data_IF_274790866906
#
_entry.id   IF_274790866906
#
_cell.length_a   1.000
_cell.length_b   1.000
_cell.length_c   1.000
_cell.angle_alpha   90.00
_cell.angle_beta   90.00
_cell.angle_gamma   90.00
#
_symmetry.space_group_name_H-M   'P 1'
#
loop_
_entity.id
_entity.type
_entity.pdbx_description
1 polymer ?
#
# COMPACT_ATOMS: atom_id res chain seq x y z
N UNK A 1 -2.19 -1.19 52.71
CA UNK A 1 -1.86 -0.72 51.66
C UNK A 1 -0.85 -1.29 50.76
N UNK A 2 -0.88 -1.34 49.23
CA UNK A 2 -0.29 -1.19 48.51
C UNK A 2 1.60 -2.26 48.69
N UNK A 3 1.80 -3.30 48.01
CA UNK A 3 2.01 -3.15 46.37
C UNK A 3 2.47 -4.63 45.82
N UNK A 4 1.83 -5.21 45.52
CA UNK A 4 2.83 -5.43 43.45
C UNK A 4 3.70 -5.48 43.49
N UNK A 5 4.03 -6.67 43.09
CA UNK A 5 5.07 -6.67 42.15
C UNK A 5 5.34 -8.09 41.30
N UNK A 6 5.08 -8.28 40.12
CA UNK A 6 4.94 -9.56 39.26
C UNK A 6 6.81 -9.63 39.13
N UNK A 7 7.14 -11.09 39.05
CA UNK A 7 7.64 -11.51 37.89
C UNK A 7 7.96 -12.79 37.94
N UNK A 8 7.13 -13.86 37.01
CA UNK A 8 6.93 -14.73 36.35
C UNK A 8 7.10 -14.95 34.46
N UNK A 9 8.73 -15.54 34.36
CA UNK A 9 9.46 -15.07 33.46
C UNK A 9 8.66 -16.20 31.91
N UNK A 10 8.41 -15.75 31.27
CA UNK A 10 7.56 -16.30 29.96
C UNK A 10 8.61 -16.47 28.92
N UNK A 11 9.34 -17.80 28.82
CA UNK A 11 10.10 -18.19 27.73
C UNK A 11 9.24 -17.69 26.47
N UNK A 12 10.03 -17.56 25.37
CA UNK A 12 10.27 -17.26 23.73
C UNK A 12 10.34 -18.64 23.34
N UNK A 13 9.49 -19.13 22.40
CA UNK A 13 9.85 -20.19 21.65
C UNK A 13 10.87 -20.15 20.42
N UNK A 14 12.08 -20.74 21.23
CA UNK A 14 13.18 -20.49 19.83
C UNK A 14 12.45 -21.30 18.43
N UNK A 15 12.23 -20.46 17.53
CA UNK A 15 12.55 -20.36 15.88
C UNK A 15 13.29 -21.34 15.88
N UNK A 16 13.34 -23.00 15.40
CA UNK A 16 14.44 -23.38 14.89
C UNK A 16 14.15 -23.51 13.80
N UNK A 17 15.81 -23.58 12.73
CA UNK A 17 16.39 -23.02 12.12
C UNK A 17 16.03 -24.62 11.06
N UNK A 18 14.94 -24.20 9.58
CA UNK A 18 15.22 -25.48 8.54
C UNK A 18 15.93 -25.48 7.73
N UNK A 19 16.76 -25.86 7.30
CA UNK A 19 17.79 -25.54 6.46
C UNK A 19 17.45 -25.90 5.34
N UNK A 20 18.41 -25.78 4.04
CA UNK A 20 17.80 -25.42 2.91
C UNK A 20 17.66 -26.97 2.28
N UNK A 21 16.52 -27.31 1.03
CA UNK A 21 16.01 -28.47 0.38
C UNK A 21 16.20 -27.89 -0.96
N UNK A 22 17.07 -28.68 -2.13
CA UNK A 22 17.47 -28.10 -3.01
C UNK A 22 16.64 -28.69 -4.49
N UNK A 23 16.63 -27.88 -5.56
CA UNK A 23 16.62 -28.05 -6.97
C UNK A 23 15.50 -28.45 -7.05
N UNK A 24 14.71 -28.04 -8.28
CA UNK A 24 14.57 -28.82 -9.61
C UNK A 24 14.45 -27.11 -10.38
N UNK A 25 15.41 -27.26 -11.33
CA UNK A 25 15.77 -26.74 -12.53
C UNK A 25 14.74 -26.60 -13.83
N UNK A 26 13.79 -25.60 -13.66
CA UNK A 26 13.15 -25.19 -15.02
C UNK A 26 12.12 -23.56 -15.04
N UNK A 27 13.19 -22.56 -14.66
CA UNK A 27 12.91 -21.42 -16.10
C UNK A 27 13.26 -20.34 -14.94
N UNK A 28 14.59 -20.00 -15.74
CA UNK A 28 15.32 -19.02 -15.34
C UNK A 28 15.49 -17.84 -16.17
N UNK A 29 14.16 -17.27 -16.29
CA UNK A 29 13.87 -16.30 -17.17
C UNK A 29 12.45 -15.13 -16.38
N UNK A 30 13.23 -14.55 -14.89
CA UNK A 30 12.69 -13.53 -14.68
C UNK A 30 13.52 -12.78 -13.28
N UNK A 31 14.32 -11.80 -13.75
CA UNK A 31 14.99 -11.57 -12.27
C UNK A 31 16.60 -12.02 -11.99
N UNK A 32 17.43 -11.32 -12.88
CA UNK A 32 18.89 -11.08 -12.73
C UNK A 32 18.80 -9.49 -12.86
N UNK A 33 19.34 -9.00 -12.13
CA UNK A 33 19.66 -7.40 -12.11
C UNK A 33 20.84 -7.43 -11.26
N UNK A 34 22.19 -7.58 -11.19
CA UNK A 34 23.21 -7.66 -11.26
C UNK A 34 23.48 -6.37 -11.13
N UNK A 35 23.27 -5.39 -10.00
CA UNK A 35 23.22 -4.09 -9.33
C UNK A 35 24.99 -4.12 -10.07
N UNK A 36 25.38 -3.06 -11.48
CA UNK A 36 26.96 -2.66 -11.66
C UNK A 36 26.38 -1.58 -12.38
N UNK A 37 26.89 0.00 -11.88
CA UNK A 37 27.11 0.66 -12.76
C UNK A 37 25.41 2.13 -12.50
N UNK A 38 25.24 2.07 -11.06
CA UNK A 38 24.73 3.74 -11.12
C UNK A 38 24.30 4.74 -12.06
N UNK A 39 23.06 4.10 -12.89
CA UNK A 39 21.77 4.66 -13.16
C UNK A 39 20.57 3.56 -13.17
N UNK A 40 19.86 3.84 -12.24
CA UNK A 40 19.01 3.97 -12.64
C UNK A 40 17.98 3.84 -13.88
N UNK A 41 18.22 3.66 -14.74
CA UNK A 41 17.56 3.71 -15.99
C UNK A 41 16.28 3.28 -15.45
N UNK A 42 14.77 4.48 -15.72
CA UNK A 42 13.17 4.22 -15.72
C UNK A 42 13.15 3.79 -16.81
N UNK A 43 13.32 2.29 -16.96
CA UNK A 43 13.09 1.51 -18.05
C UNK A 43 12.14 0.15 -17.12
N UNK A 44 11.38 0.52 -16.06
CA UNK A 44 10.38 -0.33 -16.04
C UNK A 44 9.20 0.23 -16.48
N UNK A 45 8.72 0.05 -17.95
CA UNK A 45 7.89 0.49 -18.12
C UNK A 45 6.78 1.05 -17.35
N UNK A 46 6.04 2.47 -16.86
CA UNK A 46 4.91 2.19 -16.03
C UNK A 46 4.35 1.94 -17.19
N UNK A 47 3.72 0.92 -17.23
CA UNK A 47 2.12 0.18 -18.44
C UNK A 47 1.61 0.14 -17.56
N UNK A 48 0.80 1.86 -18.07
CA UNK A 48 -1.21 1.96 -17.49
C UNK A 48 -0.67 1.60 -16.08
N UNK A 49 -0.36 2.23 -15.05
CA UNK A 49 -1.38 1.81 -13.80
C UNK A 49 -2.21 2.88 -14.02
N UNK A 50 -3.58 2.29 -13.54
CA UNK A 50 -4.75 2.98 -13.10
C UNK A 50 -5.16 2.54 -11.68
N UNK A 51 -6.00 3.20 -11.66
CA UNK A 51 -6.76 2.86 -9.98
C UNK A 51 -7.25 1.97 -10.09
N UNK A 52 -8.15 0.73 -11.15
CA UNK A 52 -8.21 -0.70 -11.12
C UNK A 52 -7.19 -1.30 -10.85
N UNK A 53 -6.39 -0.97 -12.18
CA UNK A 53 -5.08 -2.17 -11.07
C UNK A 53 -4.42 -1.48 -9.76
N UNK A 54 -4.61 -0.86 -9.32
CA UNK A 54 -4.24 -0.79 -7.82
C UNK A 54 -5.12 -1.24 -7.33
N UNK A 55 -6.24 -1.39 -7.60
CA UNK A 55 -7.33 -2.03 -6.66
C UNK A 55 -7.17 -3.46 -6.39
N UNK A 56 -6.55 -4.03 -8.09
CA UNK A 56 -6.38 -5.27 -8.05
C UNK A 56 -5.51 -5.89 -7.86
N UNK A 57 -4.23 -4.92 -7.55
CA UNK A 57 -3.14 -5.32 -6.90
C UNK A 57 -2.97 -5.27 -5.53
N UNK A 58 -4.06 -4.50 -5.18
CA UNK A 58 -4.30 -4.54 -3.23
C UNK A 58 -5.29 -5.70 -3.28
N UNK A 59 -6.06 -6.35 -3.94
CA UNK A 59 -6.49 -8.12 -3.18
C UNK A 59 -5.97 -8.62 -3.28
N UNK A 60 -4.56 -8.90 -3.15
CA UNK A 60 -3.42 -9.81 -2.64
C UNK A 60 -2.88 -9.37 -1.34
N UNK A 61 -3.10 -8.56 -0.63
CA UNK A 61 -3.46 -8.65 1.00
C UNK A 61 -3.88 -9.11 1.67
N UNK A 62 -3.43 -9.41 2.46
CA UNK A 62 -4.14 -10.66 3.45
C UNK A 62 -5.14 -9.98 4.74
N UNK A 63 -6.15 -9.61 4.50
CA UNK A 63 -7.32 -9.66 5.63
C UNK A 63 -7.62 -10.96 6.34
N UNK A 64 -8.16 -10.46 7.85
CA UNK A 64 -8.77 -11.01 8.65
C UNK A 64 -10.20 -11.25 8.53
N UNK A 65 -10.63 -12.39 8.39
CA UNK A 65 -11.99 -12.88 8.17
C UNK A 65 -12.73 -13.82 9.56
N UNK A 66 -13.95 -13.90 10.10
CA UNK A 66 -14.69 -14.69 10.83
C UNK A 66 -15.51 -15.83 9.95
N UNK A 67 -14.92 -16.92 9.53
CA UNK A 67 -15.77 -17.91 9.02
C UNK A 67 -17.38 -17.94 9.45
N UNK A 68 -18.64 -18.33 9.05
CA UNK A 68 -19.54 -18.83 9.62
C UNK A 68 -19.34 -20.12 9.17
N UNK A 69 -18.52 -21.06 8.18
CA UNK A 69 -18.92 -22.70 7.94
C UNK A 69 -17.34 -23.59 8.42
N UNK A 70 -17.59 -24.75 8.62
CA UNK A 70 -16.35 -25.28 8.90
C UNK A 70 -16.32 -25.84 7.34
N UNK A 71 -14.87 -25.83 6.74
CA UNK A 71 -14.86 -26.45 5.67
C UNK A 71 -12.69 -26.29 5.79
N UNK A 72 -12.40 -27.74 4.68
CA UNK A 72 -10.92 -27.65 4.57
C UNK A 72 -10.25 -26.92 3.88
N UNK A 73 -8.75 -26.80 4.02
CA UNK A 73 -7.69 -25.98 3.24
C UNK A 73 -8.44 -26.01 1.71
N UNK A 74 -8.39 -24.83 1.33
CA UNK A 74 -8.34 -24.79 -0.06
C UNK A 74 -6.96 -24.77 -0.87
N UNK A 75 -6.47 -25.83 -1.99
CA UNK A 75 -5.57 -25.68 -2.56
C UNK A 75 -5.56 -24.71 -3.48
N UNK A 76 -4.67 -23.38 -3.46
CA UNK A 76 -5.00 -22.64 -4.37
C UNK A 76 -3.71 -22.81 -5.65
N UNK A 77 -3.16 -22.73 -6.58
CA UNK A 77 -2.10 -22.35 -7.84
C UNK A 77 -0.68 -21.66 -7.16
N UNK A 78 -1.01 -20.73 -6.05
CA UNK A 78 0.25 -20.05 -5.47
C UNK A 78 -0.02 -20.70 -4.18
N UNK A 79 -0.77 -20.52 -3.24
CA UNK A 79 -0.56 -20.80 -1.70
C UNK A 79 -1.89 -21.70 -1.23
N UNK A 80 -1.99 -22.71 -0.21
CA UNK A 80 -2.88 -23.14 0.67
C UNK A 80 -3.88 -21.91 1.26
N UNK A 81 -5.11 -22.07 1.40
CA UNK A 81 -5.76 -21.38 2.63
C UNK A 81 -7.00 -21.74 3.30
N UNK A 82 -6.73 -21.93 4.43
CA UNK A 82 -7.40 -22.87 5.43
C UNK A 82 -6.64 -23.12 6.65
N UNK A 83 -7.52 -23.83 7.33
CA UNK A 83 -8.54 -24.74 6.92
C UNK A 83 -9.60 -23.36 7.59
N UNK A 84 -10.83 -23.56 7.19
CA UNK A 84 -11.62 -22.83 7.66
C UNK A 84 -12.81 -23.30 9.03
N UNK A 85 -12.71 -23.06 10.30
CA UNK A 85 -13.54 -22.92 11.32
C UNK A 85 -14.53 -21.75 11.98
N UNK A 86 -16.14 -22.18 11.93
CA UNK A 86 -16.55 -21.47 12.31
C UNK A 86 -16.65 -20.49 13.34
N UNK A 87 -16.10 -19.21 13.57
CA UNK A 87 -16.12 -18.43 14.72
C UNK A 87 -14.64 -18.18 15.26
N UNK A 88 -13.42 -18.60 13.77
CA UNK A 88 -12.32 -18.47 14.41
C UNK A 88 -11.64 -18.10 13.47
N UNK A 89 -11.09 -16.63 13.72
CA UNK A 89 -10.34 -16.30 13.20
C UNK A 89 -9.51 -16.73 12.07
N UNK A 90 -9.53 -16.25 10.23
CA UNK A 90 -8.55 -16.71 9.88
C UNK A 90 -8.02 -15.53 8.56
N UNK A 91 -6.81 -15.72 8.26
CA UNK A 91 -6.44 -14.76 7.43
C UNK A 91 -6.27 -15.23 5.98
N UNK A 92 -6.90 -14.80 5.04
CA UNK A 92 -7.38 -14.74 3.18
C UNK A 92 -6.58 -13.56 2.25
N UNK A 93 -6.49 -13.69 1.12
CA UNK A 93 -6.47 -12.32 0.42
C UNK A 93 -7.74 -12.16 0.81
N UNK A 94 -7.04 -10.43 0.12
CA UNK A 94 -8.87 -9.23 0.34
C UNK A 94 -9.59 -9.86 -1.21
N UNK A 95 -9.16 -10.39 -1.89
CA UNK A 95 -10.06 -10.62 -2.73
C UNK A 95 -10.50 -11.65 -2.82
N UNK A 96 -10.40 -12.70 -1.98
CA UNK A 96 -10.95 -14.29 -1.35
C UNK A 96 -11.88 -13.68 -0.46
N UNK A 97 -11.77 -12.82 0.51
CA UNK A 97 -12.46 -12.44 1.29
C UNK A 97 -13.76 -12.05 0.97
N UNK A 98 -13.91 -11.18 0.12
CA UNK A 98 -15.20 -10.30 -0.57
C UNK A 98 -16.13 -11.58 -1.13
N UNK A 99 -15.07 -12.07 -2.06
CA UNK A 99 -15.79 -13.79 -2.72
C UNK A 99 -16.99 -14.55 -1.47
N UNK A 100 -16.05 -14.95 -0.07
CA UNK A 100 -16.73 -15.68 1.04
C UNK A 100 -17.84 -14.55 1.65
N UNK A 101 -17.62 -13.18 1.71
CA UNK A 101 -18.27 -12.65 2.18
C UNK A 101 -20.02 -12.20 1.12
N UNK A 102 -19.78 -12.34 0.37
CA UNK A 102 -20.79 -12.02 -0.89
C UNK A 102 -21.65 -13.75 -1.17
N UNK A 103 -21.48 -13.92 -0.69
CA UNK A 103 -21.47 -16.02 -0.17
C UNK A 103 -22.21 -16.09 1.09
N UNK A 104 -21.87 -14.97 1.86
CA UNK A 104 -22.23 -14.85 3.43
C UNK A 104 -21.61 -16.13 4.15
N UNK A 105 -20.54 -16.04 4.09
CA UNK A 105 -19.70 -17.54 4.55
C UNK A 105 -18.62 -17.12 5.46
N UNK A 106 -18.63 -15.42 5.66
CA UNK A 106 -17.76 -15.12 6.74
C UNK A 106 -18.37 -13.56 6.94
N UNK A 107 -17.56 -13.14 8.23
CA UNK A 107 -17.98 -11.49 8.28
C UNK A 107 -16.38 -11.24 8.21
N UNK A 108 -16.31 -9.87 7.66
CA UNK A 108 -14.69 -9.39 7.22
C UNK A 108 -14.49 -8.42 8.88
N UNK A 109 -13.33 -8.78 9.59
CA UNK A 109 -12.99 -8.04 10.37
C UNK A 109 -12.39 -6.96 9.90
N UNK A 110 -12.69 -5.96 10.72
CA UNK A 110 -12.20 -4.66 10.19
C UNK A 110 -10.92 -4.04 10.52
N UNK A 111 -9.48 -3.95 9.85
CA UNK A 111 -8.31 -3.53 9.90
C UNK A 111 -7.91 -2.83 10.97
N UNK A 112 -7.35 -3.00 11.89
CA UNK A 112 -7.07 -2.06 13.37
C UNK A 112 -6.43 -0.65 13.09
N UNK A 113 -5.47 -0.28 11.78
CA UNK A 113 -5.40 0.84 11.17
C UNK A 113 -6.65 1.84 10.54
N UNK A 114 -7.74 0.79 10.01
CA UNK A 114 -8.84 1.40 9.45
C UNK A 114 -10.19 1.84 10.58
N UNK A 115 -9.43 1.92 12.27
CA UNK A 115 -10.33 2.20 12.87
C UNK A 115 -10.70 3.83 12.86
N UNK A 116 -11.61 4.28 13.27
CA UNK A 116 -11.95 5.51 13.33
C UNK A 116 -10.90 6.18 14.20
N UNK A 117 -10.15 5.77 15.63
CA UNK A 117 -9.08 6.40 16.23
C UNK A 117 -7.99 6.18 15.45
N UNK A 118 -7.35 5.19 14.78
CA UNK A 118 -6.21 5.38 14.69
C UNK A 118 -6.68 6.00 12.92
N UNK A 119 -7.39 6.50 12.17
CA UNK A 119 -7.71 6.89 11.12
C UNK A 119 -7.77 8.52 12.11
N UNK A 120 -7.84 9.19 12.64
CA UNK A 120 -7.89 10.41 13.83
C UNK A 120 -6.04 10.52 14.07
N UNK A 121 -5.24 9.56 14.33
CA UNK A 121 -4.07 9.58 14.40
C UNK A 121 -3.25 9.92 13.21
N UNK A 122 -3.67 9.51 12.14
CA UNK A 122 -2.71 9.54 10.94
C UNK A 122 -3.35 10.90 10.50
N UNK A 123 -4.12 11.08 10.54
CA UNK A 123 -4.53 12.82 10.27
C UNK A 123 -4.22 13.76 11.00
N UNK A 124 -3.61 13.79 12.48
CA UNK A 124 -3.00 14.67 12.84
C UNK A 124 -1.33 14.33 12.93
N UNK A 125 -0.88 13.47 12.68
CA UNK A 125 0.30 13.15 12.39
C UNK A 125 0.66 13.62 10.76
N UNK A 126 -0.12 13.43 9.92
CA UNK A 126 0.34 13.92 8.80
C UNK A 126 -0.14 15.61 8.07
N UNK A 127 -1.07 16.24 9.84
CA UNK A 127 -0.69 18.06 9.73
C UNK A 127 0.23 17.98 10.11
N UNK A 128 0.93 17.78 11.15
CA UNK A 128 2.17 18.11 11.93
C UNK A 128 3.78 17.72 11.03
N UNK A 129 3.65 16.31 10.32
CA UNK A 129 4.84 16.09 9.43
C UNK A 129 5.15 16.85 8.19
N UNK A 130 5.98 17.24 8.18
CA UNK A 130 6.65 18.10 6.91
C UNK A 130 6.17 17.46 5.53
N UNK A 131 6.53 15.95 5.07
CA UNK A 131 6.42 15.20 4.36
C UNK A 131 5.16 14.51 4.86
N UNK A 132 5.22 13.42 3.73
CA UNK A 132 4.14 12.07 3.71
C UNK A 132 4.18 11.58 5.49
N UNK A 133 3.56 11.04 5.71
CA UNK A 133 3.24 10.05 6.51
C UNK A 133 3.64 8.79 6.23
N UNK A 134 4.34 7.47 6.98
CA UNK A 134 4.29 6.01 6.62
C UNK A 134 2.38 5.73 7.18
N UNK A 135 2.13 4.65 5.75
CA UNK A 135 0.79 4.15 5.69
C UNK A 135 1.45 2.77 5.81
N UNK A 136 0.20 1.81 5.96
CA UNK A 136 0.01 0.34 5.65
C UNK A 136 0.39 0.42 3.81
N UNK A 137 0.63 -0.74 3.25
CA UNK A 137 0.56 -1.04 2.21
C UNK A 137 -1.38 -0.80 1.71
N UNK A 138 -1.25 -0.48 0.56
CA UNK A 138 -2.57 -0.20 -0.26
C UNK A 138 -3.65 0.33 0.47
N UNK A 139 -3.51 1.28 1.93
CA UNK A 139 -4.24 1.80 2.43
C UNK A 139 -5.22 2.39 1.22
N UNK A 140 -5.45 2.84 0.67
CA UNK A 140 -6.36 3.98 0.14
C UNK A 140 -7.62 2.78 -0.57
N UNK A 141 -6.86 1.61 -1.72
CA UNK A 141 -7.66 1.00 -2.25
C UNK A 141 -8.31 -0.20 -1.50
N UNK A 142 -7.24 -0.47 -0.37
CA UNK A 142 -8.15 -1.59 0.98
C UNK A 142 -9.72 -0.27 1.48
N UNK A 143 -9.28 0.33 2.02
CA UNK A 143 -10.32 1.22 2.79
C UNK A 143 -11.42 1.58 1.82
N UNK A 144 -10.92 1.85 0.60
CA UNK A 144 -12.18 2.08 -0.47
C UNK A 144 -12.99 1.05 -0.76
N UNK A 145 -12.13 -0.11 -0.91
CA UNK A 145 -12.81 -1.66 -1.45
C UNK A 145 -13.71 -2.13 0.19
N UNK A 146 -13.31 -1.70 0.98
CA UNK A 146 -13.98 -2.33 2.36
C UNK A 146 -15.17 -1.40 2.45
N UNK A 147 -15.14 -0.07 2.04
CA UNK A 147 -16.35 0.79 2.55
C UNK A 147 -17.14 0.83 1.45
N UNK A 148 -16.38 0.40 0.02
CA UNK A 148 -17.36 -0.04 -0.90
C UNK A 148 -18.32 -1.42 -0.39
N UNK A 149 -17.63 -2.62 -0.68
CA UNK A 149 -17.80 -3.71 -0.23
C UNK A 149 -18.54 -4.70 1.06
N UNK A 150 -18.02 -3.53 1.69
CA UNK A 150 -18.41 -4.25 3.23
C UNK A 150 -18.73 -3.79 4.38
N UNK A 151 -18.96 -2.65 4.12
CA UNK A 151 -19.68 -1.22 4.99
C UNK A 151 -19.96 -2.20 6.37
N UNK A 152 -21.43 -2.76 6.37
CA UNK A 152 -21.85 -3.40 7.44
C UNK A 152 -20.99 -4.30 8.33
N UNK A 153 -19.61 -4.57 7.92
CA UNK A 153 -19.16 -5.23 8.53
C UNK A 153 -17.63 -4.22 9.37
N UNK A 154 -17.79 -2.95 8.87
CA UNK A 154 -17.01 -1.83 8.98
C UNK A 154 -17.44 -1.19 10.74
N UNK A 155 -16.59 -1.07 11.63
CA UNK A 155 -16.89 0.32 12.76
C UNK A 155 -16.94 1.18 12.20
N UNK A 156 -18.19 1.93 12.53
CA UNK A 156 -18.38 3.40 12.17
C UNK A 156 -18.19 3.88 10.91
N UNK A 157 -19.26 3.10 9.31
CA UNK A 157 -18.33 3.08 8.51
C UNK A 157 -18.70 4.70 7.74
N UNK A 158 -19.31 5.01 8.51
CA UNK A 158 -19.64 6.77 7.58
C UNK A 158 -18.55 7.69 7.97
N UNK A 159 -18.45 7.52 9.31
CA UNK A 159 -17.36 8.47 9.78
C UNK A 159 -15.52 7.74 9.14
N UNK A 160 -15.51 6.57 8.80
CA UNK A 160 -14.54 5.81 8.53
C UNK A 160 -14.09 6.70 7.10
N UNK A 161 -15.50 6.44 6.14
CA UNK A 161 -15.30 6.82 4.82
C UNK A 161 -15.06 8.43 4.79
N UNK A 162 -15.37 9.43 6.01
CA UNK A 162 -15.38 10.70 5.48
C UNK A 162 -13.98 10.74 5.76
N UNK A 163 -13.18 10.58 7.27
CA UNK A 163 -11.56 10.49 7.52
C UNK A 163 -10.90 10.34 6.95
N UNK A 164 -11.08 8.74 5.72
CA UNK A 164 -10.59 8.28 5.15
C UNK A 164 -10.33 9.66 3.92
N UNK A 165 -11.49 9.94 3.03
CA UNK A 165 -11.34 11.36 2.08
C UNK A 165 -10.51 12.67 3.26
N UNK A 166 -10.57 12.85 3.82
CA UNK A 166 -10.02 13.84 4.74
C UNK A 166 -8.32 13.40 4.99
N UNK A 167 -7.72 12.12 5.05
CA UNK A 167 -6.63 11.86 5.01
C UNK A 167 -6.23 11.79 3.70
N UNK A 168 -6.74 11.38 2.59
CA UNK A 168 -6.02 11.70 1.13
C UNK A 168 -6.09 12.93 0.66
N UNK A 169 -7.55 14.41 0.86
CA UNK A 169 -7.22 15.28 0.53
C UNK A 169 -6.10 15.83 1.17
N UNK A 170 -6.11 15.40 2.26
CA UNK A 170 -4.47 16.28 3.08
C UNK A 170 -3.39 16.25 2.12
N UNK A 171 -3.43 14.57 2.30
CA UNK A 171 -1.98 14.18 1.06
C UNK A 171 -1.46 14.73 -0.43
N UNK A 172 -2.73 14.69 -1.07
CA UNK A 172 -3.15 15.46 -1.87
C UNK A 172 -2.34 16.75 -2.13
N UNK A 173 -3.26 17.47 -1.47
CA UNK A 173 -2.62 18.57 -1.09
C UNK A 173 -1.16 19.10 -1.10
N UNK A 174 -0.26 18.37 -0.35
CA UNK A 174 0.90 17.97 0.22
C UNK A 174 1.24 17.90 -0.97
N UNK A 175 1.24 16.76 -1.48
CA UNK A 175 1.79 15.91 -3.20
C UNK A 175 2.08 17.05 -4.25
N UNK A 176 1.03 18.05 -4.24
CA UNK A 176 0.47 18.95 -5.02
C UNK A 176 1.44 20.20 -4.98
N UNK A 177 1.53 20.77 -3.76
CA UNK A 177 2.57 21.89 -2.93
C UNK A 177 3.70 21.57 -3.23
N UNK A 178 4.23 19.95 -2.90
CA UNK A 178 5.76 19.60 -3.69
C UNK A 178 6.25 19.55 -4.65
N UNK A 179 5.03 19.42 -5.77
CA UNK A 179 5.13 19.81 -6.99
C UNK A 179 5.22 20.51 -7.89
N UNK A 180 4.53 21.97 -7.10
CA UNK A 180 4.67 23.12 -7.37
C UNK A 180 6.21 24.15 -6.38
N UNK A 181 6.76 23.66 -5.84
CA UNK A 181 7.63 23.95 -5.24
C UNK A 181 9.15 23.67 -6.10
N UNK A 182 9.25 22.05 -6.28
CA UNK A 182 10.11 21.39 -7.48
C UNK A 182 9.97 22.38 -8.69
N UNK A 183 8.70 22.42 -9.36
CA UNK A 183 8.42 22.79 -10.80
C UNK A 183 9.13 24.82 -10.65
N UNK A 184 9.42 24.98 -9.52
CA UNK A 184 9.99 26.21 -9.42
C UNK A 184 11.20 26.85 -8.93
N UNK A 185 12.03 25.31 -8.96
CA UNK A 185 13.56 25.25 -8.60
C UNK A 185 14.18 25.28 -9.76
N UNK A 186 15.15 25.84 -10.86
CA UNK A 186 15.79 26.02 -11.53
C UNK A 186 17.22 25.08 -11.60
N UNK A 187 17.27 24.95 -9.83
CA UNK A 187 18.86 24.53 -9.79
C UNK A 187 18.27 22.55 -9.09
N UNK A 188 17.16 22.78 -9.32
CA UNK A 188 16.81 21.28 -8.73
C UNK A 188 16.72 19.92 -9.84
N UNK A 189 17.19 19.42 -9.95
CA UNK A 189 16.79 17.67 -11.24
C UNK A 189 16.22 16.69 -10.50
N UNK A 190 16.08 16.46 -9.32
CA UNK A 190 15.51 15.02 -8.53
C UNK A 190 14.74 15.80 -7.57
N UNK A 191 13.66 14.56 -7.42
CA UNK A 191 12.67 14.60 -5.86
C UNK A 191 12.61 13.44 -5.22
N UNK A 192 12.81 13.31 -4.09
CA UNK A 192 12.33 12.12 -3.30
C UNK A 192 11.00 12.01 -2.95
N UNK A 193 10.01 11.54 -2.90
CA UNK A 193 8.89 11.16 -2.19
C UNK A 193 8.90 9.89 -1.41
N UNK A 194 9.01 9.72 -0.18
CA UNK A 194 8.82 8.60 0.44
C UNK A 194 6.93 8.64 1.09
N UNK A 195 6.68 7.08 1.14
CA UNK A 195 5.44 6.72 1.82
C UNK A 195 4.38 7.27 1.00
N UNK A 196 4.81 7.52 -0.66
CA UNK A 196 4.08 7.68 -1.67
C UNK A 196 2.84 6.34 -1.70
N UNK A 197 1.78 6.65 -1.77
CA UNK A 197 1.07 5.33 -1.85
C UNK A 197 0.28 5.18 -3.82
N UNK A 198 0.29 3.82 -4.08
CA UNK A 198 0.04 4.01 -6.00
C UNK A 198 -0.71 4.54 -6.12
N UNK A 199 -1.91 4.16 -5.57
CA UNK A 199 -3.25 5.36 -6.05
C UNK A 199 -2.89 6.89 -6.10
N UNK A 200 -2.17 7.56 -5.14
CA UNK A 200 -1.40 9.00 -5.36
C UNK A 200 -0.49 8.65 -6.52
N UNK A 201 0.28 8.18 -7.05
CA UNK A 201 1.11 8.72 -8.47
C UNK A 201 0.25 8.45 -9.55
N UNK A 202 -0.92 7.60 -9.48
CA UNK A 202 -1.88 7.21 -10.67
C UNK A 202 -2.20 8.73 -10.24
N UNK A 203 -2.93 9.22 -9.37
CA UNK A 203 -3.65 10.48 -9.49
C UNK A 203 -2.94 11.60 -9.93
N UNK A 204 -1.51 12.12 -9.54
CA UNK A 204 -0.51 12.54 -9.96
C UNK A 204 -0.34 12.30 -11.41
N UNK A 205 -0.53 11.44 -12.15
CA UNK A 205 0.04 11.09 -13.50
C UNK A 205 0.11 12.34 -14.40
N UNK A 206 -1.31 13.25 -14.35
CA UNK A 206 -1.15 14.06 -15.69
C UNK A 206 -0.34 15.28 -15.29
N UNK A 207 -0.17 15.19 -14.13
CA UNK A 207 0.72 16.53 -13.72
C UNK A 207 1.95 15.91 -14.09
N UNK A 208 2.61 14.67 -13.45
CA UNK A 208 3.94 14.33 -13.66
C UNK A 208 4.44 14.51 -15.28
N UNK A 209 3.49 13.79 -16.14
CA UNK A 209 3.37 13.84 -17.66
C UNK A 209 3.89 15.37 -17.86
N UNK A 210 3.12 16.56 -17.61
CA UNK A 210 3.23 17.87 -17.74
C UNK A 210 4.74 17.99 -17.54
N UNK A 211 5.21 17.99 -15.98
CA UNK A 211 6.58 18.08 -15.88
C UNK A 211 7.77 17.60 -17.33
N UNK A 212 7.37 16.47 -17.66
CA UNK A 212 8.49 15.75 -18.40
C UNK A 212 8.58 16.80 -20.08
N UNK A 213 7.41 17.55 -20.27
CA UNK A 213 7.53 18.63 -21.26
C UNK A 213 8.13 20.07 -20.63
N UNK A 214 7.73 20.18 -19.54
CA UNK A 214 8.83 21.64 -19.25
C UNK A 214 10.28 21.21 -19.11
N UNK A 215 10.69 19.69 -18.75
CA UNK A 215 12.09 19.54 -18.67
C UNK A 215 12.24 19.68 -20.03
N UNK A 216 11.73 19.21 -20.93
CA UNK A 216 12.47 19.33 -22.39
C UNK A 216 12.86 21.06 -22.86
N UNK A 217 11.32 21.69 -22.86
CA UNK A 217 11.50 23.04 -23.09
C UNK A 217 13.00 24.00 -22.39
N UNK A 218 13.01 23.30 -21.22
CA UNK A 218 14.33 23.85 -20.24
C UNK A 218 15.21 23.43 -21.08
N UNK A 219 15.47 22.10 -20.98
CA UNK A 219 16.72 21.61 -21.94
C UNK A 219 17.36 22.39 -23.46
N UNK A 220 16.03 22.35 -24.23
CA UNK A 220 16.24 23.15 -25.51
C UNK A 220 16.52 24.94 -25.27
N UNK A 221 16.26 25.57 -24.16
CA UNK A 221 16.83 26.97 -24.10
C UNK A 221 17.94 27.03 -23.85
N UNK A 222 18.55 25.64 -22.68
CA UNK A 222 20.13 26.11 -22.09
C UNK A 222 20.73 25.64 -23.99
N UNK A 223 20.50 24.52 -24.28
CA UNK A 223 21.07 24.17 -25.55
C UNK A 223 21.18 25.48 -26.58
N UNK A 224 20.28 26.43 -26.92
CA UNK A 224 20.12 27.48 -27.65
C UNK A 224 20.87 28.89 -27.35
N UNK A 225 21.17 28.77 -26.03
CA UNK A 225 21.88 29.98 -25.14
C UNK A 225 23.24 29.04 -25.61
N UNK A 226 23.89 28.39 -25.61
CA UNK A 226 25.51 28.04 -25.98
C UNK A 226 25.48 27.74 -27.05
N UNK A 227 25.01 27.82 -28.28
CA UNK A 227 25.36 27.47 -29.43
C UNK A 227 25.31 29.52 -30.20
N UNK A 228 24.87 30.65 -29.20
CA UNK A 228 25.32 31.77 -29.59
C UNK A 228 26.51 32.50 -29.09
N UNK A 229 27.50 31.57 -28.50
CA UNK A 229 28.46 31.98 -27.36
C UNK A 229 29.56 31.23 -28.17
#
# INVERSE_FOLDING_TARGET
MKNYSRSTQNARPKIDSLGPRPFCNSLAHFFLLTCHCGKISLSFRVDRMDAEKCEFLAGDESIEIIPKLNADEIHLISADVGPFEAGVGTRVPLWLALLLRKKHYCTIVTPNWLSPDELRRYLVAETENAGLTELPNYFFEIAHILVREAHEDLLESDLVKTLVQDLWDRREAKLRTSIVKFLSQKNVSHARLDYVQPTEVVAARPTLAACKQIARLVANIHDSQQSQT
#
